data_IF_499640307850
#
_entry.id   IF_499640307850
#
_cell.length_a   1.000
_cell.length_b   1.000
_cell.length_c   1.000
_cell.angle_alpha   90.00
_cell.angle_beta   90.00
_cell.angle_gamma   90.00
#
_symmetry.space_group_name_H-M   'P 1'
#
loop_
_entity.id
_entity.type
_entity.pdbx_description
1 polymer ?
#
# COMPACT_ATOMS: atom_id res chain seq x y z
N UNK A 1 -50.25 -67.13 -1.10
CA UNK A 1 -48.77 -67.57 -1.64
C UNK A 1 -47.64 -66.48 -0.67
N UNK A 2 -46.96 -67.21 0.24
CA UNK A 2 -45.69 -66.99 1.13
C UNK A 2 -44.47 -66.35 0.66
N UNK A 3 -44.32 -65.20 0.57
CA UNK A 3 -42.64 -64.74 0.26
C UNK A 3 -42.37 -64.34 1.60
N UNK A 4 -41.14 -65.45 1.89
CA UNK A 4 -40.31 -65.25 3.29
C UNK A 4 -39.34 -63.88 3.13
N UNK A 5 -39.08 -63.07 4.49
CA UNK A 5 -38.46 -61.85 4.11
C UNK A 5 -36.51 -62.86 4.72
N UNK A 6 -35.81 -62.33 4.26
CA UNK A 6 -34.49 -63.23 4.54
C UNK A 6 -34.09 -62.14 5.09
N UNK A 7 -33.52 -61.66 5.99
CA UNK A 7 -32.89 -60.33 7.15
C UNK A 7 -31.71 -60.93 7.14
N UNK A 8 -30.63 -60.13 6.33
CA UNK A 8 -29.31 -59.85 6.42
C UNK A 8 -28.76 -59.12 7.28
N UNK A 9 -27.91 -59.70 8.52
CA UNK A 9 -27.68 -59.03 9.51
C UNK A 9 -25.87 -59.05 9.06
N UNK A 10 -26.11 -57.49 8.92
CA UNK A 10 -24.61 -56.53 8.75
C UNK A 10 -23.97 -56.76 9.90
N UNK A 11 -22.81 -56.76 10.28
CA UNK A 11 -21.89 -56.98 11.48
C UNK A 11 -21.15 -55.68 10.79
N UNK A 12 -21.62 -53.99 11.53
CA UNK A 12 -20.70 -53.13 11.63
C UNK A 12 -19.33 -53.21 12.13
N UNK A 13 -18.30 -53.43 11.32
CA UNK A 13 -17.10 -53.11 11.85
C UNK A 13 -16.79 -51.66 12.61
N UNK A 14 -16.80 -51.64 13.96
CA UNK A 14 -16.32 -50.05 14.28
C UNK A 14 -14.94 -50.05 14.36
N UNK A 15 -14.55 -49.63 12.70
CA UNK A 15 -12.77 -49.45 12.73
C UNK A 15 -12.42 -47.72 14.00
N UNK A 16 -11.40 -48.50 15.22
CA UNK A 16 -10.90 -47.50 16.12
C UNK A 16 -9.78 -46.68 15.33
N UNK A 17 -10.63 -45.50 14.25
CA UNK A 17 -9.40 -44.86 14.36
C UNK A 17 -8.36 -44.10 14.96
N UNK A 18 -7.54 -44.04 15.58
CA UNK A 18 -6.78 -43.79 16.73
C UNK A 18 -6.64 -42.31 15.85
N UNK A 19 -6.68 -41.38 16.88
CA UNK A 19 -6.00 -40.01 16.65
C UNK A 19 -4.57 -39.80 16.49
N UNK A 20 -4.35 -39.47 14.95
CA UNK A 20 -3.30 -39.19 14.29
C UNK A 20 -3.02 -37.82 15.37
N UNK A 21 -2.10 -38.14 15.71
CA UNK A 21 -1.23 -37.50 16.55
C UNK A 21 -0.51 -36.67 15.68
N UNK A 22 -0.92 -34.97 15.77
CA UNK A 22 -0.61 -34.47 14.90
C UNK A 22 0.96 -33.97 15.07
N UNK A 23 2.41 -34.47 14.12
CA UNK A 23 3.41 -34.76 13.89
C UNK A 23 4.01 -33.18 14.42
N UNK A 24 4.25 -32.50 14.92
CA UNK A 24 4.55 -31.39 15.62
C UNK A 24 6.02 -30.99 14.36
N UNK A 25 5.24 -30.08 13.51
CA UNK A 25 6.39 -29.80 12.47
C UNK A 25 7.83 -29.33 12.79
N UNK A 26 8.98 -29.90 12.56
CA UNK A 26 10.01 -29.32 13.30
C UNK A 26 10.13 -28.04 12.70
N UNK A 27 10.44 -26.83 13.08
CA UNK A 27 10.62 -25.28 12.31
C UNK A 27 11.76 -25.45 11.47
N UNK A 28 11.66 -24.82 10.67
CA UNK A 28 12.70 -24.85 8.71
C UNK A 28 13.43 -24.27 9.53
N UNK A 29 14.73 -24.37 9.63
CA UNK A 29 15.59 -23.48 10.05
C UNK A 29 15.63 -22.02 8.79
N UNK A 30 15.43 -20.71 9.48
CA UNK A 30 15.90 -19.26 8.78
C UNK A 30 16.10 -19.30 7.58
N UNK A 31 17.57 -20.24 7.53
CA UNK A 31 18.17 -19.75 6.86
C UNK A 31 18.10 -20.64 5.34
N UNK A 32 17.27 -21.57 5.45
CA UNK A 32 16.77 -22.03 4.29
C UNK A 32 15.21 -21.63 3.69
N UNK A 33 14.38 -20.59 4.62
CA UNK A 33 13.30 -20.06 4.45
C UNK A 33 13.84 -19.08 3.39
N UNK A 34 14.71 -18.20 4.06
CA UNK A 34 15.88 -17.03 3.50
C UNK A 34 16.16 -17.41 2.15
N UNK A 35 16.48 -18.47 1.63
CA UNK A 35 17.37 -19.15 0.75
C UNK A 35 16.15 -19.37 -0.28
N UNK A 36 14.48 -19.92 0.06
CA UNK A 36 13.72 -20.04 -0.59
C UNK A 36 13.02 -19.22 -1.41
N UNK A 37 13.46 -18.08 -0.25
CA UNK A 37 12.68 -16.35 -1.08
C UNK A 37 13.95 -15.34 -1.51
N UNK A 38 14.62 -16.51 -2.51
CA UNK A 38 15.70 -15.83 -3.37
C UNK A 38 14.90 -15.20 -4.49
N UNK A 39 14.67 -14.15 -4.98
CA UNK A 39 14.36 -13.40 -6.26
C UNK A 39 15.35 -12.85 -6.74
N UNK A 40 16.00 -13.34 -8.18
CA UNK A 40 17.25 -13.13 -8.98
C UNK A 40 16.92 -11.81 -9.92
N UNK A 41 17.80 -10.89 -9.74
CA UNK A 41 17.10 -9.62 -10.66
C UNK A 41 18.45 -9.22 -11.08
N UNK A 42 18.63 -8.24 -12.31
CA UNK A 42 19.64 -7.92 -12.84
C UNK A 42 19.43 -6.87 -13.34
N UNK A 43 20.40 -5.62 -13.28
CA UNK A 43 19.82 -3.80 -12.94
C UNK A 43 20.57 -3.24 -13.79
N UNK A 44 20.31 -2.06 -14.50
CA UNK A 44 21.29 -1.30 -15.72
C UNK A 44 20.64 -0.03 -14.72
N UNK A 45 21.23 1.22 -15.35
CA UNK A 45 20.97 2.53 -15.20
C UNK A 45 21.37 3.22 -16.45
N UNK A 46 19.91 4.05 -17.02
CA UNK A 46 20.13 4.59 -18.56
C UNK A 46 21.32 5.79 -18.16
N UNK A 47 22.01 6.45 -19.30
CA UNK A 47 22.55 8.03 -19.11
C UNK A 47 21.77 9.18 -18.49
N UNK A 48 20.25 9.18 -18.32
CA UNK A 48 19.74 9.72 -18.20
C UNK A 48 19.01 9.68 -16.64
N UNK A 49 19.52 8.54 -15.77
CA UNK A 49 19.49 8.43 -14.58
C UNK A 49 18.35 7.42 -14.31
N UNK A 50 17.41 6.95 -15.50
CA UNK A 50 16.58 5.72 -15.13
C UNK A 50 17.15 4.56 -14.88
N UNK A 51 16.80 4.03 -13.78
CA UNK A 51 17.39 2.62 -12.94
C UNK A 51 16.17 1.46 -13.59
N UNK A 52 16.61 0.76 -13.86
CA UNK A 52 16.17 -0.04 -14.45
C UNK A 52 16.49 -1.64 -13.83
N UNK A 53 15.20 -2.47 -12.97
CA UNK A 53 15.38 -3.79 -12.21
C UNK A 53 14.88 -4.61 -13.43
N UNK A 54 15.19 -5.73 -13.82
CA UNK A 54 14.75 -7.14 -14.72
C UNK A 54 14.85 -8.48 -13.36
N UNK A 55 14.05 -8.75 -13.33
CA UNK A 55 13.33 -10.46 -12.78
C UNK A 55 13.26 -11.22 -14.04
N UNK A 56 13.73 -11.75 -14.54
CA UNK A 56 13.72 -13.00 -15.49
C UNK A 56 12.97 -14.51 -14.45
N UNK A 57 11.53 -14.54 -15.26
CA UNK A 57 10.71 -15.69 -14.99
C UNK A 57 9.76 -16.01 -16.20
N UNK A 58 10.59 -17.09 -17.04
CA UNK A 58 9.61 -17.67 -18.13
C UNK A 58 8.11 -18.56 -17.61
N UNK A 59 7.89 -18.85 -16.60
CA UNK A 59 6.91 -19.32 -16.29
C UNK A 59 5.98 -19.09 -17.29
N UNK A 60 5.11 -18.10 -17.71
CA UNK A 60 3.96 -17.49 -18.29
C UNK A 60 4.37 -15.98 -19.20
N UNK A 61 4.10 -16.02 -20.39
CA UNK A 61 4.64 -15.36 -21.47
C UNK A 61 3.49 -13.74 -21.17
N UNK A 62 3.93 -13.29 -19.92
CA UNK A 62 3.76 -12.38 -19.64
C UNK A 62 4.59 -11.37 -18.74
N UNK A 63 4.51 -9.77 -19.10
CA UNK A 63 5.42 -9.06 -18.30
C UNK A 63 4.61 -8.40 -17.42
N UNK A 64 5.34 -8.17 -15.96
CA UNK A 64 4.59 -7.20 -15.25
C UNK A 64 5.78 -5.85 -15.25
N UNK A 65 5.18 -4.91 -15.32
CA UNK A 65 6.07 -3.35 -15.37
C UNK A 65 5.75 -2.80 -14.38
N UNK A 66 6.30 -1.86 -13.97
CA UNK A 66 6.16 -0.76 -12.62
C UNK A 66 7.02 0.09 -12.53
N UNK A 67 6.59 1.68 -12.85
CA UNK A 67 7.62 2.78 -12.81
C UNK A 67 7.27 3.35 -11.22
N UNK A 68 8.23 3.39 -10.90
CA UNK A 68 8.12 4.15 -9.00
C UNK A 68 8.53 5.25 -9.47
N UNK A 69 8.07 6.34 -8.88
CA UNK A 69 8.61 7.57 -8.73
C UNK A 69 9.14 7.64 -7.26
N UNK A 70 9.96 8.39 -7.26
CA UNK A 70 10.25 9.12 -5.66
C UNK A 70 9.82 10.27 -5.31
N UNK A 71 8.67 10.41 -5.32
CA UNK A 71 7.76 11.83 -4.79
C UNK A 71 6.52 10.93 -4.55
N UNK A 72 5.54 12.10 -3.59
CA UNK A 72 4.48 11.48 -2.76
C UNK A 72 3.93 12.86 -1.90
N UNK A 73 2.73 12.45 -1.60
CA UNK A 73 2.38 13.55 -0.52
C UNK A 73 3.56 14.40 0.19
N UNK A 74 4.55 13.68 0.79
CA UNK A 74 5.04 14.35 1.84
C UNK A 74 6.61 15.08 1.23
N UNK A 75 6.51 15.64 -0.12
CA UNK A 75 6.96 16.49 -0.94
C UNK A 75 5.97 17.67 -1.23
N UNK A 76 4.96 17.42 -1.28
CA UNK A 76 4.08 18.80 -1.19
C UNK A 76 4.17 19.98 -0.71
N UNK A 77 4.23 21.36 -0.81
CA UNK A 77 4.37 22.44 -0.53
C UNK A 77 2.79 22.70 0.40
N UNK A 78 3.94 23.79 1.71
CA UNK A 78 2.46 23.59 2.57
C UNK A 78 1.38 24.33 1.51
N UNK A 79 -0.42 24.17 1.71
CA UNK A 79 -1.04 24.86 1.30
C UNK A 79 -1.01 24.50 -0.08
N UNK A 80 -0.75 23.03 -0.75
CA UNK A 80 -0.87 22.12 -1.73
C UNK A 80 -0.74 20.79 -1.34
N UNK A 81 -1.96 20.22 -0.37
CA UNK A 81 -2.25 19.20 -0.54
C UNK A 81 -2.73 18.45 -1.21
N UNK A 82 -2.77 16.92 -1.46
CA UNK A 82 -3.22 16.63 -2.59
C UNK A 82 -2.72 16.29 -3.84
N UNK A 83 -2.00 17.00 -4.06
CA UNK A 83 -1.15 17.39 -5.43
C UNK A 83 -0.17 16.09 -5.94
N UNK A 84 -0.09 15.16 -5.41
CA UNK A 84 0.45 14.11 -5.59
C UNK A 84 -0.33 12.95 -6.18
N UNK A 85 -1.15 13.08 -5.79
CA UNK A 85 -2.59 11.60 -5.75
C UNK A 85 -3.67 12.71 -7.07
N UNK A 86 -3.56 14.04 -7.18
CA UNK A 86 -3.99 14.86 -8.50
C UNK A 86 -3.08 14.26 -9.33
N UNK A 87 -2.12 14.74 -9.60
CA UNK A 87 -0.99 14.41 -10.23
C UNK A 87 -1.09 12.96 -11.13
N UNK A 88 -1.05 11.88 -9.78
CA UNK A 88 -1.43 10.64 -10.47
C UNK A 88 -2.44 10.16 -11.55
N UNK A 89 -3.74 11.28 -11.27
CA UNK A 89 -5.11 11.04 -11.98
C UNK A 89 -4.76 11.89 -12.89
N UNK A 90 -4.20 13.30 -13.28
CA UNK A 90 -4.05 13.70 -14.50
C UNK A 90 -2.48 12.73 -15.27
N UNK A 91 -2.11 12.19 -15.15
CA UNK A 91 -1.13 10.43 -15.74
C UNK A 91 -1.84 9.86 -16.51
N UNK A 92 -2.72 9.94 -16.10
CA UNK A 92 -4.17 8.96 -17.16
C UNK A 92 -5.06 9.16 -18.27
N UNK A 93 -4.61 11.04 -18.09
CA UNK A 93 -5.36 11.64 -19.44
C UNK A 93 -4.77 11.56 -20.61
N UNK A 94 -3.62 10.68 -20.68
CA UNK A 94 -3.01 10.85 -21.81
C UNK A 94 -1.71 11.97 -22.05
N UNK A 95 -1.06 11.72 -23.09
CA UNK A 95 0.43 12.76 -23.29
C UNK A 95 0.47 12.93 -24.62
N UNK A 96 1.15 13.44 -24.97
CA UNK A 96 1.39 14.19 -26.20
C UNK A 96 1.02 13.32 -27.40
N UNK A 97 2.01 11.90 -27.72
CA UNK A 97 1.97 11.31 -28.34
C UNK A 97 0.73 10.13 -27.94
N UNK A 98 -0.18 10.13 -26.76
CA UNK A 98 -1.00 9.21 -27.12
C UNK A 98 -2.29 10.37 -26.07
N UNK A 99 -2.78 11.06 -26.45
CA UNK A 99 -3.36 12.30 -25.79
C UNK A 99 -5.13 11.59 -25.11
N UNK A 100 -5.45 10.36 -25.67
CA UNK A 100 -6.66 9.87 -25.06
C UNK A 100 -6.50 9.05 -23.69
N UNK A 101 -7.69 8.15 -23.26
CA UNK A 101 -7.48 7.20 -22.10
C UNK A 101 -6.31 6.85 -22.23
N UNK A 102 -5.52 6.43 -21.00
CA UNK A 102 -3.60 5.90 -20.85
C UNK A 102 -4.42 4.49 -21.27
N UNK A 103 -5.81 3.89 -20.39
CA UNK A 103 -5.57 2.66 -20.45
C UNK A 103 -6.45 1.93 -21.24
N UNK A 104 -7.18 3.00 -22.59
CA UNK A 104 -7.43 1.86 -23.67
C UNK A 104 -6.92 1.14 -24.52
N UNK A 105 -5.72 1.77 -24.84
CA UNK A 105 -4.43 1.18 -25.18
C UNK A 105 -3.99 -0.19 -24.71
N UNK A 106 -4.16 -0.52 -23.16
CA UNK A 106 -3.84 -0.98 -22.99
C UNK A 106 -4.96 -2.56 -22.74
N UNK A 107 -6.57 -2.28 -22.95
CA UNK A 107 -7.29 -3.10 -23.01
C UNK A 107 -7.24 -3.57 -24.09
N UNK A 108 -6.73 -3.24 -24.91
CA UNK A 108 -6.90 -3.77 -25.95
C UNK A 108 -5.93 -4.31 -26.47
N UNK A 109 -4.76 -4.56 -25.79
CA UNK A 109 -3.90 -6.20 -25.69
C UNK A 109 -3.99 -6.66 -24.97
N UNK A 110 -5.23 -6.62 -24.03
CA UNK A 110 -5.41 -7.95 -22.82
C UNK A 110 -3.84 -7.64 -21.71
N UNK A 111 -4.07 -6.37 -21.57
CA UNK A 111 -3.06 -5.87 -20.03
C UNK A 111 -4.51 -6.31 -18.95
N UNK A 112 -3.56 -6.81 -17.95
CA UNK A 112 -4.08 -7.20 -16.53
C UNK A 112 -3.40 -5.62 -15.69
N UNK A 113 -4.19 -6.09 -14.08
CA UNK A 113 -3.69 -5.44 -13.01
C UNK A 113 -2.76 -4.15 -13.22
N UNK A 114 -4.10 -3.15 -14.14
CA UNK A 114 -3.25 -1.72 -14.30
C UNK A 114 -3.47 -0.75 -13.54
N UNK A 115 -2.96 0.14 -12.82
CA UNK A 115 -3.45 1.22 -12.26
C UNK A 115 -2.29 1.90 -11.67
N UNK A 116 -2.75 3.00 -11.14
CA UNK A 116 -1.16 3.72 -10.34
C UNK A 116 -2.14 3.74 -8.49
N UNK A 117 -0.48 4.35 -7.92
CA UNK A 117 -1.26 4.65 -6.23
C UNK A 117 -0.30 5.48 -6.16
N UNK A 118 -0.73 6.63 -5.23
CA UNK A 118 0.14 7.55 -4.63
C UNK A 118 -0.30 7.46 -2.76
N UNK A 119 1.26 7.37 -1.87
CA UNK A 119 1.26 7.46 -0.75
C UNK A 119 2.00 8.34 -0.37
N UNK A 120 2.39 8.41 0.87
CA UNK A 120 3.56 10.08 1.28
C UNK A 120 4.53 10.03 0.77
N UNK A 121 5.24 8.80 0.26
CA UNK A 121 6.42 8.56 0.13
C UNK A 121 6.81 8.42 -1.73
N UNK A 122 5.85 8.30 -2.16
CA UNK A 122 5.95 7.53 -3.62
C UNK A 122 4.59 7.54 -4.66
N UNK A 123 4.78 7.60 -5.70
CA UNK A 123 3.90 7.28 -6.88
C UNK A 123 4.19 6.46 -7.31
N UNK A 124 3.60 5.21 -7.70
CA UNK A 124 4.09 4.39 -9.03
C UNK A 124 2.57 4.13 -9.88
N UNK A 125 3.21 3.77 -11.17
CA UNK A 125 2.34 3.21 -11.58
C UNK A 125 2.72 1.17 -11.91
N UNK A 126 1.66 0.70 -12.71
CA UNK A 126 1.64 -0.30 -12.92
C UNK A 126 1.10 -0.91 -13.94
N UNK A 127 1.02 -2.38 -14.58
CA UNK A 127 0.61 -2.80 -15.56
C UNK A 127 1.16 -4.36 -15.72
N UNK A 128 0.52 -5.24 -16.36
CA UNK A 128 0.93 -7.02 -16.79
C UNK A 128 0.36 -7.38 -18.26
N UNK A 129 1.45 -6.90 -19.19
CA UNK A 129 0.65 -7.39 -20.61
C UNK A 129 1.11 -8.96 -21.28
N UNK A 130 1.05 -8.95 -22.16
CA UNK A 130 1.42 -10.09 -22.70
C UNK A 130 2.70 -9.39 -23.16
N UNK A 131 3.74 -10.83 -23.52
CA UNK A 131 5.42 -10.35 -23.90
C UNK A 131 4.72 -9.25 -25.23
N UNK A 132 4.31 -9.74 -25.95
CA UNK A 132 4.21 -9.27 -27.27
C UNK A 132 3.62 -7.99 -27.27
N UNK A 133 3.07 -7.56 -26.43
CA UNK A 133 2.59 -6.07 -25.82
C UNK A 133 3.69 -5.23 -25.07
N UNK A 134 4.61 -5.76 -24.31
CA UNK A 134 5.41 -4.85 -24.09
C UNK A 134 5.83 -3.78 -24.56
N UNK A 135 6.20 -3.73 -25.59
CA UNK A 135 6.91 -2.80 -26.61
C UNK A 135 5.73 -1.84 -26.65
N UNK A 136 4.27 -1.60 -26.13
CA UNK A 136 3.57 -0.65 -26.52
C UNK A 136 3.22 -0.24 -24.98
N UNK A 137 3.14 -0.85 -24.01
CA UNK A 137 3.29 -0.91 -22.55
C UNK A 137 4.46 0.50 -22.43
N UNK A 138 5.73 -0.09 -22.53
CA UNK A 138 6.80 0.84 -22.37
C UNK A 138 6.61 2.06 -23.19
N UNK A 139 6.26 1.97 -24.15
CA UNK A 139 5.66 3.69 -25.19
C UNK A 139 4.73 4.02 -24.06
N UNK A 140 3.74 3.79 -23.68
CA UNK A 140 2.80 4.77 -23.56
C UNK A 140 3.69 5.09 -21.77
N UNK A 141 3.90 4.53 -21.21
CA UNK A 141 4.69 4.67 -20.05
C UNK A 141 5.34 5.89 -20.02
N UNK A 142 6.50 5.69 -21.23
CA UNK A 142 7.75 6.58 -21.72
C UNK A 142 6.89 8.10 -22.53
N UNK A 143 6.35 7.85 -22.07
CA UNK A 143 5.01 9.41 -23.61
C UNK A 143 4.75 9.67 -21.80
N UNK A 144 4.38 9.30 -21.15
CA UNK A 144 3.30 9.92 -19.58
C UNK A 144 5.11 10.58 -18.92
N UNK A 145 6.35 10.03 -18.97
CA UNK A 145 6.94 10.51 -18.51
C UNK A 145 7.77 11.52 -19.21
N UNK A 146 8.15 11.13 -20.48
CA UNK A 146 8.56 12.35 -20.94
C UNK A 146 7.38 13.66 -21.59
N UNK A 147 6.17 13.34 -21.71
CA UNK A 147 5.65 13.91 -22.72
C UNK A 147 4.13 14.18 -22.53
N UNK A 148 4.02 14.33 -20.88
CA UNK A 148 2.71 14.63 -20.66
C UNK A 148 2.00 15.91 -20.43
N UNK A 149 3.36 17.44 -20.41
CA UNK A 149 2.71 18.24 -20.37
C UNK A 149 2.09 18.90 -21.65
N UNK A 150 1.89 18.61 -22.78
CA UNK A 150 1.27 19.32 -24.19
C UNK A 150 0.11 18.69 -24.03
N UNK A 151 -0.48 17.61 -23.49
CA UNK A 151 -1.73 16.97 -23.19
C UNK A 151 -2.24 17.33 -22.26
N UNK A 152 -1.74 17.99 -20.60
CA UNK A 152 -2.02 18.64 -19.34
C UNK A 152 -2.81 20.25 -20.15
N UNK A 153 -4.61 19.83 -19.85
CA UNK A 153 -5.14 21.26 -20.25
C UNK A 153 -6.04 21.59 -19.19
N UNK A 154 -5.89 22.79 -18.71
CA UNK A 154 -7.30 23.20 -18.06
C UNK A 154 -8.40 22.44 -17.62
N UNK A 155 -9.41 22.74 -19.35
CA UNK A 155 -10.25 21.71 -18.77
C UNK A 155 -9.95 20.20 -18.09
N UNK A 156 -9.06 18.79 -18.62
CA UNK A 156 -8.80 18.17 -17.69
C UNK A 156 -7.79 18.17 -16.42
N UNK A 157 -7.69 19.51 -15.76
CA UNK A 157 -7.28 19.77 -14.78
C UNK A 157 -8.76 19.67 -14.00
N UNK A 158 -9.51 20.45 -14.39
CA UNK A 158 -11.03 20.92 -13.68
C UNK A 158 -11.80 19.65 -13.70
N UNK A 159 -11.56 19.10 -14.49
CA UNK A 159 -12.34 17.24 -14.73
C UNK A 159 -11.34 16.28 -13.11
N UNK A 160 -10.54 16.76 -13.28
CA UNK A 160 -9.92 15.63 -12.45
C UNK A 160 -10.19 16.19 -11.04
N UNK A 161 -9.93 17.33 -10.35
CA UNK A 161 -9.72 18.01 -9.75
C UNK A 161 -11.21 17.60 -8.62
N UNK A 162 -12.71 17.68 -9.76
CA UNK A 162 -13.65 17.22 -9.43
C UNK A 162 -13.82 15.82 -9.25
N UNK A 163 -13.11 14.74 -10.08
CA UNK A 163 -12.90 13.54 -9.83
C UNK A 163 -12.30 13.39 -7.86
N UNK A 164 -11.35 13.83 -7.77
CA UNK A 164 -10.34 13.90 -6.81
C UNK A 164 -11.58 14.34 -5.16
N UNK A 165 -11.52 15.39 -5.66
CA UNK A 165 -13.04 15.83 -4.62
C UNK A 165 -14.09 14.92 -4.32
N UNK A 166 -14.79 14.34 -5.38
CA UNK A 166 -15.67 13.75 -4.89
C UNK A 166 -14.92 11.92 -4.49
N UNK A 167 -14.33 11.52 -5.02
CA UNK A 167 -13.04 10.54 -3.80
C UNK A 167 -12.64 10.42 -2.38
N UNK A 168 -13.00 12.21 -2.51
CA UNK A 168 -12.53 12.49 -0.83
C UNK A 168 -14.15 12.26 -0.14
N UNK A 169 -15.12 13.02 -0.93
CA UNK A 169 -16.23 13.21 0.02
C UNK A 169 -16.60 11.23 0.02
N UNK A 170 -16.39 10.64 -0.99
CA UNK A 170 -16.94 9.20 -1.22
C UNK A 170 -15.75 8.41 0.47
N UNK A 171 -14.90 8.66 0.62
CA UNK A 171 -14.10 7.91 1.66
C UNK A 171 -14.58 8.67 2.82
N UNK A 172 -14.62 9.86 3.03
CA UNK A 172 -15.02 10.51 4.04
C UNK A 172 -16.19 10.34 4.72
N UNK A 173 -17.22 9.88 3.51
CA UNK A 173 -18.77 9.37 3.73
C UNK A 173 -18.59 7.95 4.38
N UNK A 174 -18.06 7.26 4.43
CA UNK A 174 -17.90 6.01 4.85
C UNK A 174 -17.58 6.15 6.82
N UNK A 175 -18.36 4.92 7.11
CA UNK A 175 -17.84 4.42 8.65
C UNK A 175 -16.53 4.28 8.52
N UNK A 176 -16.61 5.83 9.87
CA UNK A 176 -14.40 5.44 10.12
C UNK A 176 -13.64 6.54 9.46
N UNK A 177 -14.47 6.71 8.23
CA UNK A 177 -13.56 7.25 7.17
C UNK A 177 -12.80 8.64 7.46
N UNK A 178 -13.52 9.28 8.22
CA UNK A 178 -12.50 10.70 8.92
C UNK A 178 -11.06 10.37 10.07
N UNK A 179 -11.30 8.72 11.02
CA UNK A 179 -10.42 8.59 11.66
C UNK A 179 -8.99 8.97 11.50
N UNK A 180 -8.62 8.28 10.35
CA UNK A 180 -6.95 8.80 9.88
C UNK A 180 -6.62 10.11 9.94
N UNK A 181 -7.63 11.29 9.79
CA UNK A 181 -7.00 12.69 9.07
C UNK A 181 -7.01 12.61 11.11
N UNK A 182 -7.74 12.68 12.03
CA UNK A 182 -7.81 12.74 13.73
C UNK A 182 -6.46 12.23 14.03
N UNK A 183 -6.19 11.12 13.85
CA UNK A 183 -4.78 9.99 14.19
C UNK A 183 -3.45 10.96 13.55
N UNK A 184 -3.40 11.18 12.39
CA UNK A 184 -2.28 12.04 11.71
C UNK A 184 -2.37 13.46 12.21
N UNK A 185 -3.27 14.02 12.24
CA UNK A 185 -3.24 15.82 13.26
C UNK A 185 -3.24 15.45 14.81
N UNK A 186 -3.04 14.28 15.18
CA UNK A 186 -3.01 13.98 16.71
C UNK A 186 -1.21 13.77 16.75
N UNK A 187 -0.91 12.98 15.91
CA UNK A 187 0.39 12.49 16.05
C UNK A 187 1.51 14.06 15.68
N UNK A 188 0.86 14.44 14.40
CA UNK A 188 2.13 14.72 13.77
C UNK A 188 1.13 16.85 14.05
N UNK A 189 2.15 17.63 13.63
CA UNK A 189 1.73 19.15 13.49
C UNK A 189 1.06 19.11 11.71
N UNK A 190 0.24 20.14 11.14
CA UNK A 190 0.27 20.06 10.06
C UNK A 190 1.16 20.52 8.91
N UNK A 191 2.63 20.73 9.59
CA UNK A 191 4.03 21.62 9.18
C UNK A 191 4.88 20.08 9.23
N UNK A 192 4.81 19.28 9.50
CA UNK A 192 5.34 18.13 9.43
C UNK A 192 5.08 17.39 7.75
N UNK A 193 6.19 16.76 7.07
CA UNK A 193 6.03 16.37 5.93
C UNK A 193 4.80 15.03 5.87
N UNK A 194 4.89 14.25 6.71
CA UNK A 194 3.75 13.29 7.04
C UNK A 194 2.43 13.88 7.89
N UNK A 195 2.51 15.38 7.77
CA UNK A 195 1.30 15.65 8.60
C UNK A 195 -0.26 15.89 8.07
N UNK A 196 -0.03 15.11 6.85
CA UNK A 196 -1.53 15.51 5.83
C UNK A 196 -2.09 14.47 4.76
N UNK A 197 -3.38 14.06 4.85
CA UNK A 197 -3.11 12.99 4.35
C UNK A 197 -2.63 12.74 2.76
N UNK A 198 -3.02 11.82 1.92
CA UNK A 198 -2.31 11.87 0.46
C UNK A 198 -3.45 12.45 -0.51
N UNK A 199 -4.32 12.50 -0.18
CA UNK A 199 -5.85 13.02 -0.88
C UNK A 199 -5.87 14.62 -0.62
N UNK A 200 -5.50 15.39 0.35
CA UNK A 200 -5.23 16.55 0.85
C UNK A 200 -6.70 17.30 1.00
N UNK A 201 -6.29 18.50 1.03
CA UNK A 201 -7.39 19.32 1.40
C UNK A 201 -8.31 19.76 -0.03
N UNK A 202 -10.05 19.99 0.26
CA UNK A 202 -10.80 20.58 -0.64
C UNK A 202 -10.25 21.77 -1.29
N UNK A 203 -9.64 22.49 -0.14
CA UNK A 203 -9.38 24.01 -0.45
C UNK A 203 -8.24 23.92 -1.25
N UNK A 204 -6.89 23.32 -1.51
CA UNK A 204 -5.95 22.88 -1.75
C UNK A 204 -5.91 22.86 -3.15
N UNK A 205 -6.98 21.91 -3.13
CA UNK A 205 -7.30 20.61 -4.43
C UNK A 205 -8.43 21.87 -5.46
N UNK A 206 -9.02 23.04 -4.65
CA UNK A 206 -9.31 23.59 -5.36
C UNK A 206 -8.60 25.16 -5.47
N UNK A 207 -7.36 25.35 -5.43
CA UNK A 207 -6.39 25.95 -5.77
C UNK A 207 -5.10 25.68 -6.67
N UNK A 208 -5.44 24.64 -6.86
CA UNK A 208 -4.79 23.60 -7.89
C UNK A 208 -4.93 24.41 -9.16
N UNK A 209 -3.45 25.18 -9.78
CA UNK A 209 -3.35 26.10 -11.10
C UNK A 209 -2.77 24.78 -12.58
N UNK A 210 -2.83 25.05 -13.47
CA UNK A 210 -1.54 24.49 -14.61
C UNK A 210 -0.59 24.70 -14.42
N UNK A 211 -0.35 26.15 -13.70
CA UNK A 211 1.29 26.51 -13.54
C UNK A 211 1.82 25.36 -12.12
N UNK A 212 0.82 25.22 -11.56
CA UNK A 212 1.53 24.27 -10.42
C UNK A 212 1.78 22.82 -10.67
N UNK A 213 0.73 22.49 -11.73
CA UNK A 213 0.83 21.21 -11.82
C UNK A 213 2.02 20.75 -12.76
N UNK A 214 1.95 21.44 -13.95
CA UNK A 214 3.56 21.73 -15.03
C UNK A 214 4.74 22.02 -13.84
N UNK A 215 4.94 22.36 -12.75
CA UNK A 215 6.08 23.28 -12.51
C UNK A 215 6.40 21.76 -11.06
N UNK A 216 5.53 20.78 -10.76
CA UNK A 216 5.30 19.96 -10.07
C UNK A 216 5.74 18.40 -10.94
N UNK A 217 4.99 18.00 -12.24
CA UNK A 217 5.67 17.38 -12.95
C UNK A 217 7.25 17.76 -12.75
N UNK A 218 7.93 18.64 -13.63
CA UNK A 218 9.28 19.18 -13.78
C UNK A 218 10.19 18.88 -12.72
N UNK A 219 9.46 19.11 -11.49
CA UNK A 219 10.76 19.22 -10.49
C UNK A 219 10.71 17.39 -10.08
N UNK A 220 9.88 16.74 -10.31
CA UNK A 220 9.70 15.31 -10.05
C UNK A 220 9.88 14.18 -10.33
N UNK A 221 9.30 14.03 -11.47
CA UNK A 221 9.23 13.03 -12.89
C UNK A 221 9.75 12.82 -13.72
N UNK A 222 10.92 13.32 -13.47
CA UNK A 222 12.24 12.99 -14.70
C UNK A 222 12.49 11.83 -14.11
N UNK A 223 13.29 11.08 -15.14
CA UNK A 223 14.04 9.74 -15.30
C UNK A 223 14.62 8.98 -14.00
N UNK A 224 15.75 10.71 -13.88
CA UNK A 224 16.39 10.48 -12.69
C UNK A 224 16.21 9.68 -11.10
N UNK A 225 14.56 10.46 -11.39
CA UNK A 225 13.89 10.22 -9.79
C UNK A 225 13.12 8.88 -10.00
N UNK A 226 13.51 7.99 -10.93
CA UNK A 226 12.11 6.86 -10.98
C UNK A 226 12.75 5.79 -11.22
N UNK A 227 12.36 4.34 -11.04
CA UNK A 227 13.03 2.83 -10.90
C UNK A 227 11.84 2.23 -11.75
N UNK A 228 12.53 1.84 -13.01
CA UNK A 228 11.53 1.13 -13.50
C UNK A 228 11.67 -0.67 -13.48
N UNK A 229 10.82 -1.29 -13.20
CA UNK A 229 10.83 -2.77 -12.67
C UNK A 229 9.96 -3.59 -14.11
N UNK A 230 10.95 -4.69 -14.39
CA UNK A 230 9.91 -5.63 -15.04
C UNK A 230 10.49 -6.90 -14.87
N UNK A 231 9.20 -7.76 -14.61
CA UNK A 231 9.19 -9.14 -14.22
C UNK A 231 8.08 -9.73 -15.43
N UNK A 232 9.14 -10.81 -15.48
CA UNK A 232 8.34 -11.96 -16.50
C UNK A 232 9.34 -12.35 -17.38
N UNK A 233 8.46 -12.57 -18.46
CA UNK A 233 9.06 -12.96 -19.91
C UNK A 233 9.93 -12.07 -20.75
N UNK A 234 10.81 -11.87 -20.27
CA UNK A 234 12.21 -11.16 -20.53
C UNK A 234 13.01 -11.17 -19.82
N UNK A 235 14.05 -10.84 -20.69
CA UNK A 235 15.57 -10.65 -20.40
C UNK A 235 16.11 -9.28 -20.55
N UNK A 236 17.70 -9.16 -19.49
CA UNK A 236 17.95 -8.12 -19.21
C UNK A 236 18.33 -7.30 -20.84
N UNK A 237 18.75 -8.30 -21.64
CA UNK A 237 19.18 -7.57 -22.76
C UNK A 237 18.38 -6.78 -23.90
N UNK A 238 17.38 -7.46 -23.54
CA UNK A 238 15.81 -7.22 -24.37
C UNK A 238 15.07 -6.07 -24.01
N UNK A 239 14.93 -5.86 -22.49
CA UNK A 239 14.77 -4.62 -21.43
C UNK A 239 15.59 -3.45 -21.65
N UNK A 240 17.22 -3.46 -21.94
CA UNK A 240 18.07 -2.57 -22.05
C UNK A 240 17.56 -2.19 -23.48
N UNK A 241 17.42 -3.00 -24.12
CA UNK A 241 17.36 -2.34 -25.81
C UNK A 241 15.71 -1.56 -25.93
N UNK A 242 14.56 -2.10 -25.43
CA UNK A 242 13.63 -1.63 -25.44
C UNK A 242 13.68 -0.42 -24.42
N UNK A 243 13.92 -0.41 -23.31
CA UNK A 243 14.03 1.07 -22.41
C UNK A 243 15.23 2.15 -22.60
N UNK A 244 16.30 1.76 -23.30
CA UNK A 244 17.13 2.76 -24.45
C UNK A 244 16.27 3.60 -25.48
N UNK A 245 15.32 2.55 -25.87
CA UNK A 245 14.47 3.09 -27.28
C UNK A 245 13.91 4.20 -26.83
N UNK A 246 12.60 4.05 -25.81
CA UNK A 246 11.78 4.67 -25.51
C UNK A 246 12.00 5.50 -24.29
N UNK A 247 12.67 5.30 -23.59
CA UNK A 247 13.11 6.24 -22.26
C UNK A 247 14.65 6.99 -22.71
N UNK A 248 14.92 6.68 -23.18
CA UNK A 248 16.43 7.30 -23.21
C UNK A 248 16.71 8.60 -24.08
N UNK A 249 16.37 9.03 -24.61
CA UNK A 249 15.87 10.49 -25.44
C UNK A 249 15.35 11.44 -24.15
N UNK A 250 14.45 10.76 -22.74
CA UNK A 250 14.15 11.67 -21.72
C UNK A 250 15.05 12.30 -21.28
N UNK A 251 14.78 13.60 -20.99
CA UNK A 251 15.89 14.33 -20.28
C UNK A 251 15.75 14.21 -18.64
N UNK A 252 16.88 13.78 -17.95
CA UNK A 252 17.23 13.73 -16.49
C UNK A 252 16.06 15.14 -16.21
N UNK A 253 15.44 15.03 -15.17
CA UNK A 253 14.70 16.55 -14.48
C UNK A 253 16.11 16.85 -12.97
N UNK A 254 15.16 17.67 -12.18
CA UNK A 254 15.98 18.01 -10.89
C UNK A 254 15.53 16.89 -9.82
N UNK A 255 16.62 16.48 -9.57
CA UNK A 255 16.65 15.19 -8.16
C UNK A 255 15.83 15.52 -7.34
N UNK A 256 14.33 15.00 -6.97
CA UNK A 256 13.66 14.92 -5.43
C UNK A 256 14.43 15.04 -4.76
N UNK A 257 14.62 15.99 -3.70
CA UNK A 257 15.30 16.43 -2.55
C UNK A 257 14.73 15.47 -1.45
N UNK A 258 16.18 14.32 -0.60
CA UNK A 258 15.67 13.72 0.25
C UNK A 258 15.33 14.65 1.49
N UNK A 259 14.33 14.29 1.83
CA UNK A 259 14.22 14.93 3.64
C UNK A 259 14.22 13.69 4.62
N UNK A 260 15.44 14.41 5.74
CA UNK A 260 15.31 13.69 6.56
C UNK A 260 14.53 14.40 8.07
N UNK A 261 13.20 13.28 8.51
CA UNK A 261 12.44 13.39 8.95
C UNK A 261 12.92 12.54 10.09
N UNK A 262 12.57 13.20 11.56
CA UNK A 262 13.33 12.01 12.92
C UNK A 262 11.86 11.48 13.02
N UNK A 263 11.69 10.38 14.03
CA UNK A 263 10.55 9.94 14.22
C UNK A 263 10.37 11.08 15.62
N UNK A 264 8.98 11.26 15.86
CA UNK A 264 8.72 12.34 16.52
C UNK A 264 7.71 11.92 17.42
N UNK A 265 7.89 11.86 18.79
CA UNK A 265 7.32 11.26 20.46
C UNK A 265 6.49 12.61 20.57
N UNK A 266 5.12 12.48 20.95
CA UNK A 266 4.57 13.53 21.71
C UNK A 266 4.75 13.30 22.90
N UNK A 267 4.63 14.82 23.80
CA UNK A 267 5.16 15.19 25.23
C UNK A 267 4.42 14.65 26.21
N UNK A 268 2.92 13.83 25.76
CA UNK A 268 1.82 13.34 26.63
C UNK A 268 1.11 12.56 25.89
N UNK A 269 0.34 11.34 26.23
CA UNK A 269 -0.66 11.08 25.26
C UNK A 269 -1.80 11.93 24.84
N UNK A 270 -2.32 11.97 23.91
CA UNK A 270 -3.52 12.67 23.02
C UNK A 270 -4.63 11.46 23.43
N UNK A 271 -5.88 12.27 23.52
CA UNK A 271 -7.15 11.45 23.95
C UNK A 271 -8.37 12.53 23.00
N UNK A 272 -8.70 12.22 21.85
CA UNK A 272 -9.74 12.57 21.15
C UNK A 272 -10.72 11.42 20.83
N UNK A 273 -11.91 11.78 21.04
CA UNK A 273 -13.26 11.27 20.92
C UNK A 273 -14.20 11.55 19.69
N UNK A 274 -14.42 10.74 18.99
CA UNK A 274 -15.15 11.49 17.66
C UNK A 274 -16.67 10.73 17.92
N UNK A 275 -17.71 11.88 17.51
CA UNK A 275 -18.91 11.06 17.15
C UNK A 275 -19.45 10.73 15.62
N UNK A 276 -19.78 9.76 15.05
CA UNK A 276 -19.99 9.67 13.96
C UNK A 276 -21.13 8.81 14.13
N UNK A 277 -22.06 8.10 12.35
CA UNK A 277 -22.84 7.70 12.28
C UNK A 277 -22.31 5.99 11.91
N UNK A 278 -21.80 5.24 13.15
CA UNK A 278 -21.35 4.09 13.08
C UNK A 278 -21.62 3.48 13.74
N UNK A 279 -21.78 1.46 13.44
CA UNK A 279 -22.68 0.61 14.43
C UNK A 279 -21.86 0.29 15.43
N UNK A 280 -20.58 0.30 15.42
CA UNK A 280 -19.91 0.36 16.45
C UNK A 280 -18.80 1.32 17.06
N UNK A 281 -18.74 1.19 17.96
CA UNK A 281 -17.38 2.34 19.28
C UNK A 281 -16.02 1.18 18.60
N UNK A 282 -15.09 2.05 17.95
CA UNK A 282 -13.59 1.97 17.51
C UNK A 282 -13.13 2.15 18.48
N UNK A 283 -12.01 1.60 18.94
CA UNK A 283 -11.17 2.15 19.45
C UNK A 283 -9.73 2.41 18.87
N UNK A 284 -8.94 2.92 18.69
CA UNK A 284 -7.81 3.33 18.52
C UNK A 284 -6.77 3.76 19.33
N UNK A 285 -5.19 3.14 19.17
CA UNK A 285 -3.95 3.33 19.76
C UNK A 285 -3.19 3.51 18.58
N UNK A 286 -2.44 4.94 18.68
CA UNK A 286 -1.71 4.92 17.37
C UNK A 286 -0.01 5.69 18.08
N UNK A 287 0.91 5.55 17.24
CA UNK A 287 2.41 6.01 17.92
C UNK A 287 2.98 5.92 16.35
N UNK A 288 3.96 7.33 16.86
CA UNK A 288 4.66 7.55 15.43
C UNK A 288 5.82 6.42 15.98
N UNK A 289 6.30 5.75 14.78
CA UNK A 289 7.55 4.61 15.13
C UNK A 289 8.67 4.70 13.60
N UNK A 290 10.12 4.42 13.90
CA UNK A 290 10.82 4.36 12.99
C UNK A 290 9.70 3.55 12.06
N UNK A 291 10.46 4.08 10.61
CA UNK A 291 9.84 3.90 9.27
C UNK A 291 10.52 2.83 8.24
N UNK A 292 10.40 2.68 7.18
CA UNK A 292 11.04 1.39 6.56
C UNK A 292 12.72 1.25 6.36
N UNK A 293 13.22 2.48 6.37
CA UNK A 293 14.60 2.78 6.03
C UNK A 293 15.18 2.27 7.53
N UNK A 294 14.78 1.79 8.13
CA UNK A 294 15.15 1.77 10.05
C UNK A 294 14.88 -0.06 9.93
N UNK A 295 16.00 -0.46 10.33
CA UNK A 295 15.86 -1.80 10.68
C UNK A 295 15.02 -2.15 11.44
N UNK A 296 14.59 -1.39 12.83
CA UNK A 296 13.25 -1.19 13.73
C UNK A 296 12.39 -1.79 13.33
N UNK A 297 11.74 -1.10 12.10
CA UNK A 297 10.77 -1.38 11.33
C UNK A 297 9.86 -2.90 11.66
N UNK A 298 11.28 -4.04 11.45
CA UNK A 298 10.84 -5.40 10.45
C UNK A 298 10.84 -5.72 12.41
N UNK A 299 11.08 -4.87 13.71
CA UNK A 299 10.68 -6.02 14.90
C UNK A 299 8.88 -5.64 15.11
N UNK A 300 8.72 -3.78 14.46
CA UNK A 300 7.89 -3.75 14.81
C UNK A 300 6.31 -4.32 13.92
N UNK A 301 6.94 -4.75 12.69
CA UNK A 301 5.89 -5.88 11.92
C UNK A 301 6.06 -7.23 12.59
N UNK A 302 6.50 -7.50 13.70
CA UNK A 302 6.90 -8.45 13.96
C UNK A 302 5.93 -8.65 15.57
N UNK A 303 6.38 -7.61 15.69
CA UNK A 303 5.64 -7.10 17.59
C UNK A 303 4.05 -6.72 16.82
N UNK A 304 3.34 -6.09 15.89
CA UNK A 304 2.07 -5.78 15.61
C UNK A 304 1.42 -7.18 15.28
N UNK A 305 2.12 -7.88 14.06
CA UNK A 305 1.23 -9.53 14.20
C UNK A 305 1.06 -10.46 15.42
N UNK A 306 2.57 -10.44 16.25
CA UNK A 306 2.01 -11.63 17.66
C UNK A 306 1.18 -10.92 18.65
N UNK A 307 0.89 -9.53 18.61
CA UNK A 307 -0.37 -8.60 19.34
C UNK A 307 -1.44 -8.71 18.78
N UNK A 308 -1.84 -8.29 17.63
CA UNK A 308 -2.78 -8.29 16.58
C UNK A 308 -3.31 -8.78 15.21
N UNK A 309 -1.78 -8.65 15.06
CA UNK A 309 -1.84 -9.24 13.20
C UNK A 309 -2.98 -10.80 12.86
N UNK A 310 -2.46 -11.67 13.38
CA UNK A 310 -2.83 -12.88 13.48
C UNK A 310 -4.27 -13.36 14.16
N UNK A 311 -4.44 -14.56 13.53
CA UNK A 311 -6.08 -15.53 14.02
C UNK A 311 -5.59 -15.81 15.54
N UNK A 312 -4.38 -15.76 15.84
CA UNK A 312 -4.27 -16.65 16.95
C UNK A 312 -3.21 -15.63 17.81
N UNK A 313 -3.34 -14.08 17.65
CA UNK A 313 -2.89 -13.33 17.81
C UNK A 313 -2.88 -12.93 19.68
N UNK A 314 -2.35 -12.40 20.45
CA UNK A 314 -2.37 -12.19 22.07
C UNK A 314 -4.20 -11.20 22.28
N UNK A 315 -3.95 -10.36 21.29
CA UNK A 315 -5.47 -9.56 21.28
C UNK A 315 -6.60 -10.30 20.54
N UNK A 316 -6.71 -11.03 19.73
CA UNK A 316 -7.44 -11.63 19.33
C UNK A 316 -7.96 -12.85 20.27
N UNK A 317 -7.16 -13.06 21.26
CA UNK A 317 -7.13 -14.31 21.76
C UNK A 317 -7.85 -13.71 22.97
N UNK A 318 -7.48 -12.95 23.47
CA UNK A 318 -8.03 -12.27 24.93
C UNK A 318 -9.07 -11.62 25.01
N UNK A 319 -9.31 -10.56 23.38
CA UNK A 319 -10.38 -9.47 23.65
C UNK A 319 -11.74 -10.33 22.81
N UNK A 320 -11.26 -11.08 21.75
CA UNK A 320 -12.49 -11.38 21.33
C UNK A 320 -13.57 -12.71 21.39
N UNK A 321 -11.88 -13.89 21.24
CA UNK A 321 -12.38 -15.56 21.69
C UNK A 321 -12.62 -15.57 23.45
N UNK A 322 -11.76 -15.03 24.29
CA UNK A 322 -12.14 -15.30 25.43
C UNK A 322 -13.16 -14.44 26.28
N UNK A 323 -12.72 -13.27 26.32
CA UNK A 323 -13.46 -12.46 26.80
C UNK A 323 -14.63 -11.78 26.54
N UNK A 324 -15.08 -11.94 25.14
CA UNK A 324 -15.53 -11.13 23.88
C UNK A 324 -16.27 -9.69 24.38
N UNK A 325 -15.36 -8.90 24.47
CA UNK A 325 -14.83 -7.68 24.59
C UNK A 325 -15.53 -6.89 23.51
N UNK A 326 -14.42 -7.51 22.33
CA UNK A 326 -14.39 -7.07 21.13
C UNK A 326 -15.33 -7.92 19.93
N UNK A 327 -15.86 -7.63 18.74
CA UNK A 327 -15.79 -8.18 17.49
C UNK A 327 -14.58 -8.50 16.83
N UNK A 328 -14.17 -7.51 16.86
CA UNK A 328 -12.90 -7.66 15.93
C UNK A 328 -11.56 -6.73 16.51
N UNK A 329 -9.97 -7.38 16.37
CA UNK A 329 -9.19 -6.21 16.83
C UNK A 329 -7.84 -6.62 15.75
N UNK A 330 -7.16 -5.42 15.45
CA UNK A 330 -6.09 -5.92 14.57
C UNK A 330 -4.68 -5.17 15.12
N UNK A 331 -3.82 -5.09 14.77
CA UNK A 331 -2.48 -4.58 15.42
C UNK A 331 -1.36 -4.43 13.70
N UNK A 332 -1.08 -3.17 13.69
CA UNK A 332 -0.38 -3.12 12.34
C UNK A 332 0.69 -2.30 12.15
N UNK A 333 1.97 -2.12 11.10
CA UNK A 333 2.48 -1.31 11.21
C UNK A 333 2.94 -0.78 10.27
N UNK A 334 2.60 0.21 9.76
CA UNK A 334 2.18 1.21 8.43
C UNK A 334 3.84 2.07 8.69
N UNK A 335 4.97 1.71 7.45
CA UNK A 335 5.84 1.91 7.46
C UNK A 335 6.00 2.71 6.33
N UNK A 336 6.39 4.27 5.92
CA UNK A 336 6.99 5.41 5.13
C UNK A 336 8.38 5.44 5.47
N UNK A 337 9.02 5.94 4.31
CA UNK A 337 10.46 5.86 4.09
C UNK A 337 11.40 6.19 5.60
N UNK A 338 10.79 7.44 6.37
CA UNK A 338 11.61 8.01 7.47
C UNK A 338 10.97 7.69 8.65
N UNK A 339 9.53 7.56 8.64
CA UNK A 339 8.64 7.39 9.94
C UNK A 339 7.85 6.05 9.29
N UNK A 340 7.39 5.44 10.97
CA UNK A 340 5.99 4.72 10.47
C UNK A 340 4.85 5.14 11.23
N UNK A 341 3.73 4.54 11.90
CA UNK A 341 2.34 4.58 12.17
C UNK A 341 2.43 2.75 12.54
N UNK A 342 2.59 3.07 14.47
CA UNK A 342 2.17 1.44 14.85
C UNK A 342 0.68 1.70 15.04
N UNK A 343 -0.49 0.78 15.12
CA UNK A 343 -1.69 1.67 15.36
C UNK A 343 -2.21 -0.12 16.01
N UNK A 344 -3.08 0.14 16.71
CA UNK A 344 -4.02 -0.98 16.85
C UNK A 344 -5.51 -0.64 17.30
N UNK A 345 -6.28 -1.20 16.37
CA UNK A 345 -7.71 -0.79 16.51
C UNK A 345 -8.39 -1.90 17.19
N UNK A 346 -9.29 -2.02 17.74
CA UNK A 346 -10.16 -2.63 18.42
C UNK A 346 -11.95 -2.15 18.19
N UNK A 347 -12.36 -2.81 17.32
CA UNK A 347 -13.98 -2.86 17.24
C UNK A 347 -14.87 -3.24 18.76
N UNK A 348 -15.21 -2.72 19.44
CA UNK A 348 -16.25 -2.90 20.69
C UNK A 348 -17.49 -3.64 20.34
N UNK A 349 -17.52 -4.67 20.98
CA UNK A 349 -18.47 -5.77 20.97
C UNK A 349 -20.15 -4.53 21.77
N UNK A 350 -20.98 -4.60 21.18
CA UNK A 350 -22.57 -3.97 21.43
C UNK A 350 -22.46 -4.66 23.07
N UNK A 351 -23.11 -2.76 23.88
CA UNK A 351 -23.73 -3.34 25.09
C UNK A 351 -22.03 -3.64 25.97
N UNK A 352 -21.06 -3.57 25.64
CA UNK A 352 -19.82 -3.39 26.24
C UNK A 352 -19.47 -2.17 26.35
N UNK A 353 -18.90 -2.03 27.34
CA UNK A 353 -18.31 -0.08 27.98
C UNK A 353 -17.00 -0.36 27.58
N UNK A 354 -16.69 0.75 26.57
CA UNK A 354 -15.28 0.80 26.20
C UNK A 354 -14.16 1.24 27.01
N UNK A 355 -14.05 2.04 28.24
CA UNK A 355 -13.90 2.31 29.26
C UNK A 355 -13.01 0.56 29.59
N UNK A 356 -14.09 -0.72 30.02
CA UNK A 356 -13.26 -1.55 30.30
C UNK A 356 -12.86 -2.21 29.31
N UNK A 357 -13.13 -1.91 28.13
CA UNK A 357 -11.85 -2.82 26.26
C UNK A 357 -10.56 -1.58 26.34
N UNK A 358 -10.83 -0.31 26.55
CA UNK A 358 -9.69 0.22 26.70
C UNK A 358 -8.62 -0.31 28.03
N UNK A 359 -8.87 -0.38 29.39
CA UNK A 359 -8.21 -1.15 29.97
C UNK A 359 -7.47 -2.64 30.07
N UNK A 360 -8.25 -3.20 29.39
CA UNK A 360 -7.91 -4.68 29.23
C UNK A 360 -6.97 -4.40 27.70
N UNK A 361 -7.35 -3.48 27.11
CA UNK A 361 -6.30 -3.42 25.78
C UNK A 361 -4.92 -2.86 26.08
N UNK A 362 -4.84 -2.00 27.19
CA UNK A 362 -3.71 -1.54 27.73
C UNK A 362 -2.92 -2.53 28.71
N UNK A 363 -3.87 -3.35 29.52
CA UNK A 363 -3.38 -4.34 30.01
C UNK A 363 -2.13 -5.44 29.63
N UNK A 364 -2.68 -6.14 28.27
CA UNK A 364 -2.54 -6.81 27.82
C UNK A 364 -1.24 -6.37 26.75
N UNK A 365 -1.34 -5.13 26.28
CA UNK A 365 -0.08 -4.20 25.76
C UNK A 365 1.02 -4.16 26.68
N UNK A 366 0.76 -3.53 27.96
CA UNK A 366 1.86 -3.48 29.35
C UNK A 366 2.47 -4.79 29.07
N UNK A 367 1.60 -5.90 29.01
CA UNK A 367 2.47 -7.35 29.29
C UNK A 367 3.30 -7.84 28.10
N UNK A 368 3.09 -7.26 27.00
CA UNK A 368 3.69 -7.62 25.81
C UNK A 368 4.60 -7.00 25.77
N UNK A 369 4.70 -5.65 26.18
CA UNK A 369 6.12 -4.66 26.42
C UNK A 369 7.13 -5.26 27.46
N UNK A 370 6.67 -5.74 28.87
CA UNK A 370 7.07 -6.47 29.83
C UNK A 370 8.09 -7.66 29.41
N UNK A 371 7.33 -8.28 28.90
CA UNK A 371 7.38 -10.14 28.76
C UNK A 371 7.68 -10.31 27.09
N UNK A 372 7.88 -9.61 26.37
CA UNK A 372 7.85 -9.54 24.96
C UNK A 372 7.07 -10.30 24.22
N UNK A 373 7.23 -10.82 23.29
CA UNK A 373 6.71 -12.03 22.11
C UNK A 373 6.52 -13.62 22.84
N UNK A 374 5.33 -14.11 22.36
CA UNK A 374 5.78 -15.52 23.51
C UNK A 374 5.01 -16.19 22.02
#
# INVERSE_FOLDING_TARGET
MTITSVALAGVAAIALVSPAVAQQAQPVPAATLVKAVNLPYEEFTLPNGLRVVVHTDRKAPVVALSVWYDVGAKHEPAGKTGFAHLFEHLMFNGSENAPDDFFEPLKQVGATDFNGTTNLDRTNYYETVPTAALERALFLESDRMGYLLGAVTQAKLDEQRGVVQNEKRQGDNQPYGLVDYKITAGLLAVTHPYGHDTIGSMADLDAATLTTVRDWFRSHYGPNNAVLALAGDIDVATAKRLVTKYFGAISSGPKTAARVVPVTTLTAPKVETMKDRVAAVMISRSWTVPGSNDPQSVNLDIAANVLGGLASSRLQEALVRQEKLATSVSAYNYGYNQIGQFTIQVVVKEGVDPAKVMQRLDAITADFLKNGPT
#
